data_IF_403653277682
#
_entry.id   IF_403653277682
#
_cell.length_a   1.000
_cell.length_b   1.000
_cell.length_c   1.000
_cell.angle_alpha   90.00
_cell.angle_beta   90.00
_cell.angle_gamma   90.00
#
_symmetry.space_group_name_H-M   'P 1'
#
loop_
_entity.id
_entity.type
_entity.pdbx_description
1 polymer ?
#
# COMPACT_ATOMS: atom_id res chain seq x y z
N UNK A 1 6.07 11.55 0.62
CA UNK A 1 6.63 12.66 -0.36
C UNK A 1 6.08 13.52 -0.24
N UNK A 2 7.01 15.20 0.31
CA UNK A 2 6.27 16.29 0.47
C UNK A 2 6.90 17.32 -0.31
N UNK A 3 6.68 18.38 -0.59
CA UNK A 3 7.51 19.26 -1.96
C UNK A 3 8.47 19.18 -1.22
N UNK A 4 8.96 19.65 0.07
CA UNK A 4 9.96 19.60 0.84
C UNK A 4 11.03 18.65 0.37
N UNK A 5 10.62 17.81 0.74
CA UNK A 5 11.18 16.15 0.66
C UNK A 5 11.80 15.60 -0.81
N UNK A 6 10.76 15.90 -2.15
CA UNK A 6 10.97 15.54 -3.16
C UNK A 6 12.36 16.21 -3.70
N UNK A 7 13.12 16.78 -3.51
CA UNK A 7 14.68 16.97 -4.38
C UNK A 7 15.42 16.48 -3.96
N UNK A 8 15.44 15.10 -2.84
CA UNK A 8 16.39 14.99 -1.96
C UNK A 8 15.67 12.98 -2.22
N UNK A 9 14.68 12.63 -3.18
CA UNK A 9 14.11 11.30 -2.82
C UNK A 9 14.88 10.29 -3.92
N UNK A 10 15.57 11.04 -5.02
CA UNK A 10 15.98 10.32 -5.49
C UNK A 10 17.59 10.06 -5.21
N UNK A 11 18.74 10.71 -4.56
CA UNK A 11 19.36 10.52 -3.75
C UNK A 11 19.48 9.65 -2.81
N UNK A 12 18.26 9.82 -1.89
CA UNK A 12 18.15 9.10 -0.77
C UNK A 12 17.82 7.25 -0.84
N UNK A 13 16.79 7.08 -2.15
CA UNK A 13 16.76 5.56 -2.76
C UNK A 13 18.21 5.40 -3.20
N UNK A 14 18.56 5.89 -3.63
CA UNK A 14 20.01 5.66 -4.71
C UNK A 14 21.24 5.52 -3.03
N UNK A 15 20.81 5.82 -2.35
CA UNK A 15 21.93 5.46 -1.23
C UNK A 15 21.10 4.54 -0.59
N UNK A 16 20.30 4.29 -0.34
CA UNK A 16 19.51 2.94 0.05
C UNK A 16 19.96 1.40 -0.71
N UNK A 17 20.14 2.05 -2.00
CA UNK A 17 20.72 1.03 -3.21
C UNK A 17 21.92 0.27 -2.95
N UNK A 18 23.09 1.43 -2.35
CA UNK A 18 24.25 1.27 -2.29
C UNK A 18 24.23 0.38 -1.25
N UNK A 19 23.58 0.78 -0.07
CA UNK A 19 23.61 0.10 1.47
C UNK A 19 22.95 -1.39 0.95
N UNK A 20 22.50 -1.34 0.69
CA UNK A 20 21.63 -2.84 0.00
C UNK A 20 22.41 -3.95 -0.77
N UNK A 21 23.33 -3.66 -2.02
CA UNK A 21 24.26 -3.87 -2.56
C UNK A 21 25.22 -4.07 -1.78
N UNK A 22 26.20 -2.76 -0.58
CA UNK A 22 26.84 -3.38 0.18
C UNK A 22 27.07 -4.60 1.30
N UNK A 23 25.38 -5.23 1.27
CA UNK A 23 25.10 -6.03 2.31
C UNK A 23 24.88 -7.13 1.28
N UNK A 24 24.66 -6.98 0.33
CA UNK A 24 24.35 -8.51 -0.93
C UNK A 24 22.68 -8.76 -0.71
N UNK A 25 21.91 -7.54 -0.47
CA UNK A 25 20.55 -7.58 -0.70
C UNK A 25 20.27 -7.21 -2.23
N UNK A 26 19.56 -7.56 -2.74
CA UNK A 26 18.93 -7.43 -4.09
C UNK A 26 18.67 -5.34 -4.22
N UNK A 27 18.63 -4.71 -5.43
CA UNK A 27 18.36 -3.81 -5.28
C UNK A 27 16.79 -3.78 -5.04
N UNK A 28 16.36 -2.63 -4.23
CA UNK A 28 14.98 -2.44 -3.96
C UNK A 28 14.39 -1.97 -5.13
N UNK A 29 12.92 -2.54 -5.68
CA UNK A 29 11.94 -2.42 -6.35
C UNK A 29 10.83 -2.25 -6.23
N UNK A 30 10.58 -1.74 -4.76
CA UNK A 30 9.24 -1.48 -4.06
C UNK A 30 9.68 -0.57 -2.93
N UNK A 31 8.89 0.50 -3.00
CA UNK A 31 8.93 1.52 -2.26
C UNK A 31 7.56 1.57 -1.51
N UNK A 32 7.41 2.20 -0.25
CA UNK A 32 6.69 2.84 0.74
C UNK A 32 6.45 3.95 0.84
N UNK A 33 6.01 4.67 0.69
CA UNK A 33 5.46 6.56 0.73
C UNK A 33 5.39 6.48 2.60
N UNK A 34 6.69 7.46 2.94
CA UNK A 34 6.90 7.86 4.05
C UNK A 34 5.84 8.77 4.36
N UNK A 35 5.23 8.46 5.78
CA UNK A 35 3.58 9.41 6.32
C UNK A 35 2.44 8.89 5.38
N UNK A 36 2.57 7.97 4.21
CA UNK A 36 1.52 7.40 3.37
C UNK A 36 1.25 8.88 2.42
N UNK A 37 2.40 9.92 2.68
CA UNK A 37 2.43 11.51 1.39
C UNK A 37 2.38 11.04 0.05
N UNK A 38 1.68 11.16 -0.93
CA UNK A 38 2.00 11.15 -2.36
C UNK A 38 2.36 12.67 -2.60
N UNK A 39 3.23 12.72 -4.14
CA UNK A 39 3.33 13.57 -4.61
C UNK A 39 3.35 13.71 -5.81
N UNK A 40 2.70 14.11 -6.75
CA UNK A 40 2.62 13.93 -8.98
C UNK A 40 4.03 13.66 -9.02
N UNK A 41 4.61 14.52 -9.03
CA UNK A 41 6.34 14.26 -8.94
C UNK A 41 6.98 13.32 -9.11
N UNK A 42 6.75 12.96 -7.90
CA UNK A 42 7.64 11.94 -7.34
C UNK A 42 7.59 10.23 -7.89
N UNK A 43 5.99 10.39 -8.87
CA UNK A 43 6.05 8.92 -9.74
C UNK A 43 7.89 8.68 -11.04
N UNK A 44 7.45 10.37 -11.57
CA UNK A 44 8.43 10.41 -12.67
C UNK A 44 9.91 10.15 -11.95
N UNK A 45 10.07 10.56 -10.56
CA UNK A 45 11.50 10.39 -9.80
C UNK A 45 12.19 8.17 -9.60
N UNK A 46 10.49 8.06 -9.24
CA UNK A 46 10.67 6.52 -8.59
C UNK A 46 10.90 5.93 -9.83
N UNK A 47 10.21 6.10 -10.96
CA UNK A 47 10.34 5.59 -12.32
C UNK A 47 11.96 5.22 -12.79
N UNK A 48 12.06 6.45 -12.57
CA UNK A 48 13.88 6.50 -13.22
C UNK A 48 14.69 6.00 -12.53
N UNK A 49 14.67 6.00 -10.64
CA UNK A 49 15.35 4.98 -10.04
C UNK A 49 15.05 3.94 -9.91
N UNK A 50 14.78 2.78 -10.99
CA UNK A 50 13.97 1.25 -11.13
C UNK A 50 13.22 1.24 -10.56
N UNK A 51 12.39 1.86 -9.34
CA UNK A 51 11.09 1.57 -8.46
C UNK A 51 9.82 1.01 -9.33
N UNK A 52 9.58 -0.34 -8.95
CA UNK A 52 8.20 -0.30 -9.99
C UNK A 52 7.07 -0.60 -9.35
N UNK A 53 7.21 -0.40 -7.69
CA UNK A 53 5.58 -0.45 -7.12
C UNK A 53 5.87 0.27 -5.67
N UNK A 54 4.94 0.69 -5.54
CA UNK A 54 5.00 2.01 -4.40
C UNK A 54 4.19 2.14 -3.83
N UNK A 55 3.72 1.31 -2.87
CA UNK A 55 2.44 1.22 -1.47
C UNK A 55 2.34 2.90 -1.19
N UNK A 56 1.12 3.36 -0.79
CA UNK A 56 0.14 4.60 -0.55
C UNK A 56 -0.46 3.82 0.55
N UNK A 57 -0.95 4.97 1.71
CA UNK A 57 -2.81 4.46 2.71
C UNK A 57 -3.49 4.46 1.74
N UNK A 58 -4.29 4.36 2.77
CA UNK A 58 -5.81 4.48 2.18
C UNK A 58 -6.44 5.89 1.70
N UNK A 59 -5.90 6.55 2.44
CA UNK A 59 -6.04 7.99 1.92
C UNK A 59 -5.43 8.55 0.48
N UNK A 60 -6.75 9.47 -0.18
CA UNK A 60 -8.08 10.06 0.03
C UNK A 60 -9.04 9.81 0.35
N UNK A 61 -8.77 8.51 -0.23
CA UNK A 61 -10.67 7.81 -0.24
C UNK A 61 -10.84 7.25 1.49
N UNK A 62 -10.23 7.36 1.40
CA UNK A 62 -11.14 6.77 3.35
C UNK A 62 -10.07 7.96 4.10
N UNK A 63 -10.76 8.01 5.72
CA UNK A 63 -10.22 8.40 6.61
C UNK A 63 -9.08 7.80 7.29
N UNK A 64 -7.85 7.77 6.98
CA UNK A 64 -6.50 7.34 8.22
C UNK A 64 -6.92 6.73 9.14
N UNK A 65 -7.55 7.59 10.08
CA UNK A 65 -7.63 6.83 11.32
C UNK A 65 -8.60 5.30 11.45
N UNK A 66 -9.57 5.32 10.53
CA UNK A 66 -10.47 3.96 9.74
C UNK A 66 -9.31 2.62 9.66
N UNK A 67 -8.16 3.31 9.57
CA UNK A 67 -7.00 1.73 8.96
C UNK A 67 -7.95 1.28 7.36
N UNK A 68 -8.42 1.89 6.94
CA UNK A 68 -9.73 1.36 5.72
C UNK A 68 -8.92 1.93 4.51
N UNK A 69 -8.97 0.77 3.31
CA UNK A 69 -8.98 1.66 2.16
C UNK A 69 -9.31 0.78 1.60
N UNK A 70 -8.85 1.27 0.24
CA UNK A 70 -9.63 0.29 -1.37
C UNK A 70 -8.55 -0.95 -1.92
N UNK A 71 -8.27 -2.30 -2.34
CA UNK A 71 -7.67 -3.12 -3.29
C UNK A 71 -7.39 -2.16 -4.58
N UNK A 72 -6.00 -2.47 -4.92
CA UNK A 72 -5.35 -1.93 -6.10
C UNK A 72 -6.07 -2.96 -7.16
N UNK A 73 -6.66 -2.37 -8.01
CA UNK A 73 -6.85 -2.95 -8.89
C UNK A 73 -6.09 -2.78 -10.72
N UNK A 74 -5.28 -4.30 -10.74
CA UNK A 74 -4.40 -3.47 -12.05
C UNK A 74 -4.84 -3.50 -12.89
N UNK A 75 -4.44 -2.47 -13.91
CA UNK A 75 -4.63 -2.13 -15.48
C UNK A 75 -5.38 -0.41 -14.93
N UNK A 76 -6.28 -0.10 -13.55
CA UNK A 76 -6.75 1.14 -13.57
C UNK A 76 -6.22 1.76 -12.53
N UNK A 77 -4.99 1.23 -11.63
CA UNK A 77 -4.25 1.48 -10.50
C UNK A 77 -3.19 2.12 -10.86
N UNK A 78 -2.64 3.01 -10.95
CA UNK A 78 -1.29 3.19 -10.86
C UNK A 78 -0.25 2.64 -10.21
N UNK A 79 0.70 1.55 -11.04
CA UNK A 79 1.60 0.83 -9.98
C UNK A 79 2.55 1.02 -8.88
N UNK A 80 3.05 2.92 -9.14
CA UNK A 80 3.55 3.84 -8.31
C UNK A 80 2.20 4.42 -7.17
N UNK A 81 1.55 3.95 -7.19
CA UNK A 81 0.29 4.57 -6.29
C UNK A 81 -0.55 3.37 -5.50
N UNK A 82 0.21 2.37 -4.89
CA UNK A 82 -1.00 1.23 -4.97
C UNK A 82 -1.51 1.18 -3.63
N UNK A 83 -3.06 1.58 -3.52
CA UNK A 83 -3.47 1.84 -2.05
C UNK A 83 -3.08 0.81 -1.39
N UNK A 84 -3.36 1.07 0.52
CA UNK A 84 -3.38 0.02 1.14
C UNK A 84 -4.58 -0.43 1.69
N UNK A 85 -5.03 -1.72 0.95
CA UNK A 85 -6.70 -2.14 1.54
C UNK A 85 -7.06 -1.84 2.99
N UNK A 86 -6.03 -1.71 4.04
CA UNK A 86 -6.27 -2.58 5.43
C UNK A 86 -4.75 -2.19 6.46
N UNK A 87 -5.13 -0.96 7.06
CA UNK A 87 -3.58 -0.68 7.69
C UNK A 87 -4.07 -1.32 9.32
N UNK A 88 -3.76 -2.26 10.08
CA UNK A 88 -3.80 -3.11 11.22
C UNK A 88 -3.51 -2.54 12.49
N UNK A 89 -4.65 -2.10 13.10
CA UNK A 89 -4.36 -0.76 14.09
C UNK A 89 -4.64 -2.08 15.63
N UNK A 90 -4.47 -1.41 16.73
CA UNK A 90 -4.81 -2.27 18.11
C UNK A 90 -6.16 -2.65 18.15
N UNK A 91 -6.96 -1.34 17.81
CA UNK A 91 -8.53 -1.77 17.77
C UNK A 91 -9.08 -2.54 17.06
N UNK A 92 -8.15 -3.76 15.42
CA UNK A 92 -8.50 -4.07 14.65
C UNK A 92 -9.25 -5.20 15.18
N UNK A 93 -10.19 -5.98 14.88
CA UNK A 93 -10.70 -7.26 14.90
C UNK A 93 -10.13 -8.37 13.92
N UNK A 94 -10.42 -9.15 14.41
CA UNK A 94 -10.13 -10.45 13.23
C UNK A 94 -11.37 -10.40 11.65
N UNK A 95 -11.92 -9.71 12.07
CA UNK A 95 -13.27 -9.02 11.41
C UNK A 95 -13.37 -7.64 10.41
N UNK A 96 -12.35 -6.97 11.32
CA UNK A 96 -11.91 -5.99 10.22
C UNK A 96 -10.52 -6.69 9.17
N UNK A 97 -10.23 -7.25 9.77
CA UNK A 97 -8.84 -7.43 8.91
C UNK A 97 -9.37 -8.85 7.76
N UNK A 98 -10.46 -9.21 8.00
CA UNK A 98 -11.10 -10.14 6.94
C UNK A 98 -11.82 -9.44 6.13
N UNK A 99 -12.39 -8.03 6.20
CA UNK A 99 -13.35 -7.39 5.45
C UNK A 99 -11.98 -6.70 4.46
N UNK A 100 -10.89 -6.07 5.03
CA UNK A 100 -10.30 -5.50 4.30
C UNK A 100 -9.46 -6.74 2.81
N UNK A 101 -8.91 -8.31 3.41
CA UNK A 101 -8.69 -8.84 2.95
C UNK A 101 -9.89 -9.38 1.65
N UNK A 102 -11.12 -9.33 1.83
CA UNK A 102 -11.89 -9.81 1.15
C UNK A 102 -11.99 -8.73 -0.02
N UNK A 103 -11.63 -7.78 0.08
CA UNK A 103 -11.29 -7.01 -1.41
C UNK A 103 -10.37 -7.47 -2.34
N UNK A 104 -9.91 -8.66 -2.06
CA UNK A 104 -9.29 -9.11 -3.49
C UNK A 104 -10.13 -10.16 -3.98
N UNK A 105 -11.19 -9.94 -4.66
CA UNK A 105 -11.74 -10.43 -5.91
C UNK A 105 -11.44 -9.89 -7.38
N UNK A 106 -12.10 -10.78 -7.97
CA UNK A 106 -11.83 -10.01 -9.13
C UNK A 106 -10.24 -9.61 -9.82
N UNK A 107 -9.70 -10.33 -10.34
CA UNK A 107 -7.81 -9.81 -9.74
C UNK A 107 -7.18 -8.67 -9.41
N UNK A 108 -8.14 -8.33 -8.33
CA UNK A 108 -7.70 -7.18 -7.65
C UNK A 108 -6.67 -7.86 -6.11
N UNK A 109 -6.01 -6.63 -5.86
CA UNK A 109 -4.74 -7.13 -4.55
C UNK A 109 -5.15 -6.67 -3.06
N UNK A 110 -5.46 -6.84 -2.22
CA UNK A 110 -5.41 -6.50 -0.96
C UNK A 110 -4.02 -5.95 -0.17
N UNK A 111 -3.44 -5.08 -0.25
CA UNK A 111 -2.19 -4.54 0.33
C UNK A 111 -2.84 -4.42 1.82
N UNK A 112 -1.93 -5.07 2.70
CA UNK A 112 -2.09 -4.83 3.93
C UNK A 112 -0.57 -4.24 4.53
N UNK A 113 -1.02 -3.37 5.34
CA UNK A 113 0.22 -2.67 6.16
C UNK A 113 -0.44 -3.20 7.81
N UNK A 114 0.94 -3.62 8.46
CA UNK A 114 1.04 -3.70 9.51
C UNK A 114 2.87 -2.85 10.00
N UNK A 115 2.54 -2.23 11.18
CA UNK A 115 3.78 -1.26 11.68
C UNK A 115 4.82 -1.82 12.38
N UNK A 116 4.14 -2.94 13.49
CA UNK A 116 5.29 -3.98 14.36
C UNK A 116 4.12 -5.12 14.69
N UNK A 117 4.55 -5.98 15.23
CA UNK A 117 4.37 -7.41 15.95
C UNK A 117 4.89 -7.96 17.09
N UNK A 118 5.14 -7.14 18.34
CA UNK A 118 4.83 -5.95 18.52
C UNK A 118 5.26 -4.59 18.13
N UNK A 119 4.77 -3.70 17.93
CA UNK A 119 5.56 -2.30 18.01
C UNK A 119 5.26 -1.77 19.67
N UNK A 120 6.39 -1.95 20.07
CA UNK A 120 6.37 -1.46 21.61
C UNK A 120 6.31 0.32 21.83
N UNK A 121 7.50 0.80 21.10
CA UNK A 121 8.18 1.92 20.63
C UNK A 121 6.84 2.64 20.21
N UNK A 122 5.49 2.18 19.70
CA UNK A 122 4.55 3.01 18.88
C UNK A 122 3.27 2.15 19.11
N UNK A 123 2.56 2.39 20.19
CA UNK A 123 1.63 1.60 20.66
C UNK A 123 0.34 1.77 20.03
N UNK A 124 -0.27 2.70 19.40
CA UNK A 124 -1.18 3.78 18.76
C UNK A 124 -1.21 2.77 17.32
N UNK A 125 0.17 1.88 16.46
CA UNK A 125 -0.35 1.54 15.22
C UNK A 125 0.04 -0.15 15.67
N UNK A 126 0.70 -0.66 16.50
CA UNK A 126 1.17 -1.90 16.76
C UNK A 126 0.05 -3.32 16.18
N UNK A 127 0.26 -4.37 15.99
CA UNK A 127 -0.76 -5.25 15.79
C UNK A 127 0.05 -6.50 17.25
N UNK A 128 -0.91 -6.67 17.95
CA UNK A 128 -0.62 -7.45 19.12
C UNK A 128 -0.57 -9.04 18.43
N UNK A 129 0.61 -9.85 18.57
CA UNK A 129 1.07 -10.90 18.25
C UNK A 129 -0.15 -11.72 18.18
N UNK A 130 -0.63 -12.05 19.19
CA UNK A 130 -1.59 -13.62 19.14
C UNK A 130 -2.78 -12.96 17.60
N UNK A 131 -3.32 -11.68 17.54
CA UNK A 131 -4.29 -11.03 16.59
C UNK A 131 -3.82 -11.40 15.48
N UNK A 132 -2.31 -11.18 15.09
CA UNK A 132 -1.99 -11.46 13.93
C UNK A 132 -1.60 -12.75 13.53
N UNK A 133 -1.09 -14.17 14.72
CA UNK A 133 -1.54 -15.18 14.21
C UNK A 133 -2.80 -15.69 14.19
N UNK A 134 -3.86 -14.95 14.46
CA UNK A 134 -4.86 -15.54 14.18
C UNK A 134 -5.37 -15.00 12.54
N UNK A 135 -4.80 -13.38 12.26
CA UNK A 135 -5.15 -13.18 10.53
C UNK A 135 -4.05 -14.02 9.61
N UNK A 136 -3.43 -14.61 10.00
CA UNK A 136 -2.22 -15.13 9.27
C UNK A 136 -2.68 -16.83 9.04
N UNK A 137 -3.34 -17.42 10.11
CA UNK A 137 -4.46 -18.41 10.25
C UNK A 137 -5.10 -18.44 9.25
N UNK A 138 -6.18 -17.36 9.16
CA UNK A 138 -7.47 -16.97 8.05
C UNK A 138 -6.82 -17.07 7.12
N UNK A 139 -5.92 -16.45 6.41
CA UNK A 139 -5.24 -16.73 5.51
C UNK A 139 -5.04 -18.27 4.55
N UNK A 140 -4.08 -18.69 5.78
CA UNK A 140 -4.16 -20.25 5.47
C UNK A 140 -4.98 -20.95 5.29
N UNK A 141 -6.23 -20.98 6.10
CA UNK A 141 -7.39 -21.99 6.18
C UNK A 141 -8.53 -21.00 4.68
N UNK A 142 -8.08 -19.91 4.29
CA UNK A 142 -8.83 -19.34 2.76
C UNK A 142 -8.11 -19.78 1.71
N UNK A 143 -7.16 -20.41 2.11
CA UNK A 143 -6.30 -20.62 0.54
C UNK A 143 -6.03 -19.31 -0.04
N UNK A 144 -5.89 -17.82 0.66
CA UNK A 144 -4.90 -16.74 -0.02
C UNK A 144 -3.59 -17.04 -0.37
N UNK A 145 -3.49 -16.30 -1.68
CA UNK A 145 -1.79 -16.19 -2.13
C UNK A 145 -1.01 -14.91 -1.40
N UNK A 146 -0.29 -15.22 -1.32
CA UNK A 146 0.08 -14.07 0.38
C UNK A 146 1.77 -13.79 -0.91
N UNK A 147 1.98 -12.65 -1.54
CA UNK A 147 3.22 -12.40 -2.00
C UNK A 147 3.93 -11.00 -1.56
N UNK A 148 5.33 -10.51 -1.60
CA UNK A 148 5.59 -9.50 -1.19
C UNK A 148 5.79 -8.77 -2.72
N UNK A 149 5.34 -7.31 -2.41
CA UNK A 149 4.97 -6.32 -3.27
C UNK A 149 5.91 -6.69 -4.50
N UNK A 150 7.52 -6.79 -4.27
CA UNK A 150 8.24 -6.77 -5.31
C UNK A 150 8.08 -8.05 -6.24
N UNK A 151 7.07 -8.76 -5.75
CA UNK A 151 6.55 -10.11 -7.01
C UNK A 151 5.64 -10.29 -7.61
N UNK A 152 4.86 -8.94 -7.67
CA UNK A 152 3.67 -8.25 -8.42
C UNK A 152 3.82 -8.36 -9.72
N UNK A 153 4.98 -7.87 -10.15
CA UNK A 153 5.66 -8.28 -11.69
C UNK A 153 4.75 -9.23 -12.36
N UNK A 154 4.63 -10.86 -11.52
CA UNK A 154 4.23 -12.09 -11.72
C UNK A 154 2.86 -12.05 -12.00
N UNK A 155 2.01 -10.84 -11.61
CA UNK A 155 0.29 -10.71 -11.77
C UNK A 155 -0.29 -9.97 -12.53
N UNK A 156 0.82 -8.75 -13.06
CA UNK A 156 0.22 -7.59 -13.89
C UNK A 156 1.19 -7.14 -14.74
N UNK A 157 0.43 -6.40 -15.74
CA UNK A 157 1.04 -5.92 -17.25
C UNK A 157 1.10 -4.29 -16.66
N UNK A 158 2.62 -3.88 -16.12
CA UNK A 158 2.91 -2.64 -16.03
C UNK A 158 2.79 -1.61 -17.31
N UNK A 159 2.67 -1.91 -18.20
CA UNK A 159 2.52 -1.19 -19.43
C UNK A 159 1.30 -0.50 -19.96
N UNK A 160 -0.33 -1.74 -19.18
CA UNK A 160 -1.34 -1.36 -19.08
C UNK A 160 -2.04 -0.32 -17.84
N UNK A 161 -0.96 0.45 -17.24
CA UNK A 161 -1.02 1.45 -15.98
C UNK A 161 -1.78 2.15 -16.81
N UNK A 162 -2.55 2.95 -16.15
CA UNK A 162 -2.74 3.95 -16.53
C UNK A 162 -1.84 5.79 -16.02
N UNK A 163 -1.56 6.50 -17.48
CA UNK A 163 -0.74 7.75 -17.18
C UNK A 163 -0.79 8.96 -16.11
N UNK A 164 -1.94 8.99 -15.62
CA UNK A 164 -2.41 9.90 -14.76
C UNK A 164 -3.33 8.82 -13.76
N UNK A 165 -2.38 8.89 -12.67
CA UNK A 165 -2.76 7.51 -11.53
C UNK A 165 -3.24 8.33 -10.39
N UNK A 166 -2.98 10.08 -10.11
CA UNK A 166 -4.01 10.77 -9.30
C UNK A 166 -5.25 10.73 -10.20
N UNK A 167 -5.65 11.20 -11.46
CA UNK A 167 -7.09 11.14 -11.59
C UNK A 167 -8.13 9.79 -11.20
N UNK A 168 -7.28 8.88 -11.17
CA UNK A 168 -8.03 7.77 -10.78
C UNK A 168 -8.37 8.22 -8.93
N UNK A 169 -7.68 8.48 -8.22
CA UNK A 169 -7.62 8.17 -6.85
C UNK A 169 -8.95 9.65 -6.85
N UNK A 170 -8.55 10.71 -7.47
CA UNK A 170 -9.98 11.84 -7.08
C UNK A 170 -11.38 11.11 -7.71
N UNK A 171 -11.50 10.57 -8.58
CA UNK A 171 -12.56 10.21 -9.18
C UNK A 171 -13.35 8.81 -8.41
N UNK A 172 -12.26 8.02 -7.72
CA UNK A 172 -12.75 6.99 -6.51
C UNK A 172 -13.41 7.43 -5.35
N UNK A 173 -12.59 8.81 -4.99
CA UNK A 173 -12.99 9.44 -3.71
C UNK A 173 -14.23 10.16 -4.06
N UNK A 174 -14.26 11.07 -5.17
CA UNK A 174 -15.62 11.27 -5.48
C UNK A 174 -16.94 10.38 -4.91
N UNK A 175 -16.91 9.44 -5.80
CA UNK A 175 -17.73 8.45 -6.19
C UNK A 175 -17.98 7.46 -4.72
N UNK A 176 -16.65 7.72 -3.75
CA UNK A 176 -17.52 7.09 -2.02
C UNK A 176 -18.28 8.25 -1.69
N UNK A 177 -17.73 9.36 -1.84
CA UNK A 177 -18.05 10.61 -1.06
C UNK A 177 -19.91 10.27 -1.30
N UNK A 178 -20.40 10.02 -3.06
CA UNK A 178 -21.64 10.72 -2.97
C UNK A 178 -22.33 9.04 -2.53
N UNK A 179 -21.79 7.69 -2.62
CA UNK A 179 -22.51 6.67 -2.15
C UNK A 179 -22.67 6.80 -0.62
N UNK A 180 -21.89 7.71 -0.05
CA UNK A 180 -21.75 7.71 1.69
C UNK A 180 -22.89 8.77 1.78
N UNK A 181 -23.89 9.97 0.94
CA UNK A 181 -24.23 10.88 1.05
C UNK A 181 -25.52 10.24 0.72
N UNK A 182 -26.01 9.30 -0.43
CA UNK A 182 -26.95 8.60 -0.72
C UNK A 182 -26.99 8.19 0.24
N UNK A 183 -26.64 7.62 1.59
CA UNK A 183 -27.01 6.63 2.69
C UNK A 183 -27.58 7.56 3.87
N UNK A 184 -27.52 8.68 3.60
CA UNK A 184 -27.94 9.44 4.70
C UNK A 184 -29.18 9.77 4.19
#
# INVERSE_FOLDING_TARGET
VTRDTLGRLAGEIDYIARQCETHGIPKPVSFAYPGNAIHPAALKILDTVGIKFARRGGSPEHPYVAGRGVAYEPNHDHPLLIPTAGDARPSWSLSDFKRAVALAVKRRVAVMQFHGVPDNDHPWVHTPPELFRQYMNYLKAEKYTVIALRDLDRYIDRAKSPDDGFSVIETRKSKLENEAGAKK
#
